data_IF_123523399705
#
_entry.id   IF_123523399705
#
_cell.length_a   1.000
_cell.length_b   1.000
_cell.length_c   1.000
_cell.angle_alpha   90.00
_cell.angle_beta   90.00
_cell.angle_gamma   90.00
#
_symmetry.space_group_name_H-M   'P 1'
#
loop_
_entity.id
_entity.type
_entity.pdbx_description
1 polymer ?
#
# COMPACT_ATOMS: atom_id res chain seq x y z
N UNK A 1 1.12 4.25 7.66
CA UNK A 1 1.99 6.09 7.13
C UNK A 1 1.06 6.65 6.44
N UNK A 2 -0.14 6.86 6.56
CA UNK A 2 -1.51 7.46 5.72
C UNK A 2 -1.84 6.60 4.66
N UNK A 3 -1.09 5.68 3.89
CA UNK A 3 -1.54 5.04 2.56
C UNK A 3 -2.86 4.22 2.45
N UNK A 4 -3.31 4.17 3.44
CA UNK A 4 -4.78 3.17 3.99
C UNK A 4 -4.69 1.79 3.80
N UNK A 5 -2.95 1.17 4.02
CA UNK A 5 -2.88 -0.11 4.01
C UNK A 5 -4.04 -0.95 4.92
N UNK A 6 -3.86 -0.86 6.01
CA UNK A 6 -5.03 -1.54 6.98
C UNK A 6 -6.91 -1.68 6.67
N UNK A 7 -7.12 -0.41 5.92
CA UNK A 7 -8.29 -0.30 5.25
C UNK A 7 -8.64 -1.27 4.11
N UNK A 8 -7.39 -1.29 3.41
CA UNK A 8 -7.39 -2.75 2.26
C UNK A 8 -6.98 -4.27 2.55
N UNK A 9 -6.42 -3.87 3.52
CA UNK A 9 -6.24 -5.51 4.27
C UNK A 9 -7.26 -5.85 4.68
N UNK A 10 -7.70 -4.86 5.13
CA UNK A 10 -9.41 -5.62 6.11
C UNK A 10 -10.59 -5.91 5.30
N UNK A 11 -10.61 -5.22 3.92
CA UNK A 11 -11.64 -5.43 2.86
C UNK A 11 -11.41 -6.48 2.32
N UNK A 12 -10.21 -7.06 2.27
CA UNK A 12 -9.58 -8.21 1.05
C UNK A 12 -10.15 -9.25 2.71
N UNK A 13 -10.15 -9.27 3.99
CA UNK A 13 -10.45 -10.24 4.68
C UNK A 13 -12.20 -10.27 4.84
N UNK A 14 -13.05 -9.01 5.03
CA UNK A 14 -14.43 -9.22 4.78
C UNK A 14 -14.65 -9.49 3.97
N UNK A 15 -14.23 -9.36 2.18
CA UNK A 15 -14.51 -9.90 1.11
C UNK A 15 -14.19 -11.68 1.16
N UNK A 16 -13.46 -11.92 1.53
CA UNK A 16 -12.60 -13.03 1.39
C UNK A 16 -13.85 -14.34 2.47
N UNK A 17 -14.23 -13.77 3.52
CA UNK A 17 -15.28 -14.24 4.82
C UNK A 17 -17.16 -14.36 4.42
N UNK A 18 -17.20 -12.94 3.34
CA UNK A 18 -18.27 -12.45 3.08
C UNK A 18 -19.12 -11.92 4.09
N UNK A 19 -18.47 -10.82 4.98
CA UNK A 19 -18.99 -10.40 6.11
C UNK A 19 -18.43 -8.70 5.94
N UNK A 20 -19.54 -8.59 6.91
CA UNK A 20 -19.39 -6.68 6.87
C UNK A 20 -17.74 -6.28 7.24
N UNK A 21 -17.44 -5.15 6.83
CA UNK A 21 -16.26 -4.55 7.14
C UNK A 21 -15.95 -4.39 8.22
N UNK A 22 -17.21 -3.85 9.44
CA UNK A 22 -17.18 -3.43 10.91
C UNK A 22 -17.07 -4.68 11.52
N UNK A 23 -17.10 -5.97 10.80
CA UNK A 23 -16.66 -7.47 11.65
C UNK A 23 -15.16 -7.74 11.77
N UNK A 24 -14.22 -6.86 10.89
CA UNK A 24 -13.02 -6.73 10.53
C UNK A 24 -12.21 -5.97 11.46
N UNK A 25 -11.28 -6.07 12.37
CA UNK A 25 -10.75 -5.07 13.29
C UNK A 25 -8.98 -5.49 13.16
N UNK A 26 -7.96 -4.67 13.01
CA UNK A 26 -6.54 -4.45 13.21
C UNK A 26 -6.05 -3.57 14.07
N UNK A 27 -5.80 -3.50 15.06
CA UNK A 27 -5.30 -2.99 16.08
C UNK A 27 -4.27 -2.46 15.68
N UNK A 28 -2.81 -3.18 15.16
CA UNK A 28 -1.63 -2.81 15.26
C UNK A 28 -1.00 -3.53 14.41
N UNK A 29 0.77 -3.72 14.74
CA UNK A 29 1.59 -4.39 13.49
C UNK A 29 2.73 -4.38 15.12
N UNK A 30 2.57 -5.61 15.20
CA UNK A 30 3.95 -6.24 16.00
C UNK A 30 4.88 -7.37 15.73
N UNK A 31 6.09 -7.09 16.33
CA UNK A 31 7.23 -8.28 15.56
C UNK A 31 6.71 -9.75 16.40
N UNK A 32 5.97 -9.55 17.85
CA UNK A 32 5.43 -10.85 18.28
C UNK A 32 4.28 -11.75 17.86
N UNK A 33 3.66 -10.83 16.70
CA UNK A 33 2.10 -11.59 16.00
C UNK A 33 2.91 -11.86 14.70
N UNK A 34 3.67 -10.80 13.80
CA UNK A 34 4.21 -11.58 12.39
C UNK A 34 6.19 -10.78 12.95
N UNK A 35 7.31 -12.41 12.88
CA UNK A 35 8.02 -12.14 12.95
C UNK A 35 8.98 -12.21 11.41
N UNK A 36 10.41 -10.73 11.14
CA UNK A 36 10.53 -11.23 9.93
C UNK A 36 9.78 -10.37 9.17
N UNK A 37 9.01 -9.38 9.31
CA UNK A 37 8.29 -8.85 8.34
C UNK A 37 8.51 -7.86 7.57
N UNK A 38 9.11 -7.96 6.14
CA UNK A 38 9.76 -7.02 5.06
C UNK A 38 9.09 -5.57 5.41
N UNK A 39 10.22 -4.63 5.00
CA UNK A 39 9.92 -2.68 5.39
C UNK A 39 8.38 -2.53 4.49
N UNK A 40 7.31 -2.07 5.04
CA UNK A 40 6.61 -1.53 4.36
C UNK A 40 6.94 -0.15 3.29
N UNK A 41 7.40 -0.86 2.41
CA UNK A 41 8.36 -0.05 0.89
C UNK A 41 7.73 -0.54 -0.96
N UNK A 42 8.53 -0.38 -1.29
CA UNK A 42 8.25 -0.69 -2.78
C UNK A 42 7.25 -0.54 -3.28
N UNK A 43 5.87 -0.33 -3.03
CA UNK A 43 4.73 0.14 -3.74
C UNK A 43 3.91 -1.16 -3.29
N UNK A 44 4.76 -2.44 -2.34
CA UNK A 44 4.04 -3.95 -3.06
C UNK A 44 3.35 -4.40 -1.53
N UNK A 45 3.18 -3.42 -0.69
CA UNK A 45 2.58 -3.64 0.46
C UNK A 45 1.09 -4.44 0.79
N UNK A 46 0.44 -3.33 -0.32
CA UNK A 46 -1.18 -3.94 -0.16
C UNK A 46 -1.51 -5.13 -0.67
N UNK A 47 -0.23 -5.65 -2.00
CA UNK A 47 -0.15 -7.12 -2.82
C UNK A 47 0.39 -8.27 -1.82
N UNK A 48 1.67 -7.46 -1.52
CA UNK A 48 2.31 -9.07 -0.38
C UNK A 48 1.37 -9.28 0.80
N UNK A 49 1.01 -8.26 1.74
CA UNK A 49 0.26 -8.27 3.14
C UNK A 49 -1.57 -8.90 2.73
N UNK A 50 -1.76 -8.06 1.20
CA UNK A 50 -3.40 -8.68 0.90
C UNK A 50 -3.52 -10.43 0.46
N UNK A 51 -2.23 -10.50 -0.23
CA UNK A 51 -2.27 -11.92 -0.62
C UNK A 51 -1.83 -13.11 0.87
N UNK A 52 -1.00 -12.56 1.50
CA UNK A 52 -1.13 -13.43 2.80
C UNK A 52 -2.33 -13.13 3.57
N UNK A 53 -3.06 -12.40 3.97
CA UNK A 53 -4.19 -12.34 4.37
C UNK A 53 -5.00 -13.76 4.13
N UNK A 54 -5.61 -12.94 2.43
CA UNK A 54 -6.27 -14.10 2.08
C UNK A 54 -5.70 -15.59 1.83
N UNK A 55 -4.26 -15.80 1.50
CA UNK A 55 -4.25 -17.12 2.20
C UNK A 55 -4.51 -17.72 3.69
N UNK A 56 -4.42 -16.63 4.97
CA UNK A 56 -5.33 -17.05 6.34
C UNK A 56 -6.74 -17.12 6.41
N UNK A 57 -7.10 -16.80 5.59
CA UNK A 57 -8.67 -16.68 5.48
C UNK A 57 -9.31 -18.02 4.84
N UNK A 58 -8.31 -18.20 3.68
CA UNK A 58 -8.73 -19.69 2.66
C UNK A 58 -8.56 -20.99 3.86
N UNK A 59 -6.83 -20.86 4.56
CA UNK A 59 -7.44 -21.84 5.52
C UNK A 59 -8.05 -22.16 6.71
N UNK A 60 -8.61 -20.82 7.17
CA UNK A 60 -10.13 -20.90 7.99
C UNK A 60 -10.94 -21.29 7.35
N UNK A 61 -11.20 -20.97 6.04
CA UNK A 61 -12.57 -21.70 5.39
C UNK A 61 -12.43 -22.71 5.33
N UNK A 62 -10.75 -23.09 4.97
CA UNK A 62 -10.82 -24.67 4.59
C UNK A 62 -11.24 -25.38 5.80
N UNK A 63 -10.86 -25.25 7.00
CA UNK A 63 -11.43 -25.53 8.45
C UNK A 63 -12.65 -25.53 8.86
N UNK A 64 -13.43 -24.91 8.69
CA UNK A 64 -14.71 -24.32 8.59
C UNK A 64 -15.78 -25.16 7.38
N UNK A 65 -15.36 -25.43 6.73
CA UNK A 65 -16.06 -26.56 5.21
C UNK A 65 -17.13 -27.64 5.75
N UNK A 66 -15.91 -28.85 6.69
CA UNK A 66 -16.79 -30.02 6.86
C UNK A 66 -17.88 -29.67 7.95
N UNK A 67 -18.01 -28.19 8.80
CA UNK A 67 -18.77 -28.09 9.17
C UNK A 67 -20.00 -27.23 8.71
N UNK A 68 -19.86 -26.76 7.46
CA UNK A 68 -20.53 -25.60 6.77
C UNK A 68 -21.21 -26.48 5.77
N UNK A 69 -20.72 -27.85 5.45
CA UNK A 69 -21.41 -28.61 4.36
C UNK A 69 -22.64 -29.27 5.49
N UNK A 70 -22.49 -29.74 6.80
CA UNK A 70 -23.30 -30.25 7.34
C UNK A 70 -24.36 -29.66 7.69
N UNK A 71 -24.95 -28.39 7.82
CA UNK A 71 -25.93 -27.56 8.26
C UNK A 71 -26.25 -26.15 7.35
N UNK A 72 -27.23 -26.14 7.59
CA UNK A 72 -27.36 -24.62 6.65
C UNK A 72 -27.70 -23.66 8.05
N UNK A 73 -26.39 -22.42 7.94
CA UNK A 73 -26.07 -21.85 9.21
C UNK A 73 -26.50 -20.46 8.74
N UNK A 74 -27.60 -19.96 9.58
CA UNK A 74 -28.61 -18.68 9.10
C UNK A 74 -27.20 -17.00 9.41
N UNK A 75 -26.28 -17.35 9.89
CA UNK A 75 -25.22 -16.41 9.97
C UNK A 75 -23.82 -17.12 10.25
N UNK A 76 -22.75 -15.96 9.90
CA UNK A 76 -21.41 -16.26 10.12
C UNK A 76 -21.17 -16.09 11.53
N UNK A 77 -21.32 -15.62 12.62
CA UNK A 77 -21.42 -15.80 13.59
C UNK A 77 -21.97 -17.02 14.17
N UNK A 78 -23.09 -17.83 13.86
CA UNK A 78 -23.78 -19.56 14.08
C UNK A 78 -22.63 -20.75 13.89
N UNK A 79 -22.01 -20.24 12.06
CA UNK A 79 -20.88 -21.16 11.85
C UNK A 79 -19.85 -21.40 12.62
N UNK A 80 -19.30 -20.00 12.83
CA UNK A 80 -18.14 -19.89 13.78
C UNK A 80 -18.42 -20.36 15.28
N UNK A 81 -19.37 -20.26 16.05
CA UNK A 81 -19.78 -21.17 17.34
C UNK A 81 -19.49 -22.80 17.21
N UNK A 82 -20.30 -23.16 16.14
CA UNK A 82 -20.65 -24.64 15.71
C UNK A 82 -18.80 -25.23 15.66
N UNK A 83 -18.14 -24.08 14.46
CA UNK A 83 -16.60 -24.85 14.27
C UNK A 83 -16.22 -25.08 16.43
N UNK A 84 -16.14 -23.62 16.96
CA UNK A 84 -15.46 -23.64 17.97
C UNK A 84 -16.20 -24.88 19.26
N UNK A 85 -17.43 -25.24 18.82
CA UNK A 85 -18.14 -26.36 19.79
C UNK A 85 -17.14 -27.74 19.17
N UNK A 86 -16.91 -28.08 18.30
CA UNK A 86 -16.41 -28.71 17.61
C UNK A 86 -14.40 -29.01 17.26
N UNK A 87 -14.42 -28.08 18.07
CA UNK A 87 -12.99 -27.72 18.81
C UNK A 87 -12.25 -27.85 17.16
N UNK A 88 -12.96 -26.83 16.62
CA UNK A 88 -12.04 -26.68 14.99
C UNK A 88 -10.74 -25.29 15.55
N UNK A 89 -9.59 -25.57 15.33
CA UNK A 89 -8.67 -24.09 15.25
C UNK A 89 -9.43 -23.02 14.02
N UNK A 90 -9.94 -21.79 15.01
CA UNK A 90 -10.13 -20.77 14.16
C UNK A 90 -8.81 -19.88 13.91
N UNK A 91 -7.97 -20.07 14.06
CA UNK A 91 -6.70 -19.12 13.94
C UNK A 91 -5.76 -19.85 12.73
N UNK A 92 -5.15 -18.57 11.75
CA UNK A 92 -4.47 -19.33 10.56
C UNK A 92 -2.97 -17.99 10.57
N UNK A 93 -1.76 -18.46 10.38
CA UNK A 93 -1.01 -17.97 9.47
C UNK A 93 -0.88 -17.71 8.75
N UNK A 94 -1.02 -16.78 7.76
CA UNK A 94 -0.95 -16.97 6.15
C UNK A 94 0.60 -16.68 5.67
N UNK A 95 0.73 -16.67 4.61
CA UNK A 95 2.01 -16.43 3.91
C UNK A 95 1.78 -16.20 2.23
N UNK A 96 2.72 -14.92 1.88
CA UNK A 96 2.89 -14.79 0.13
C UNK A 96 4.45 -14.49 0.04
N UNK A 97 4.64 -15.55 -0.85
CA UNK A 97 5.89 -15.25 -1.65
C UNK A 97 5.42 -14.45 -2.96
N UNK A 98 6.54 -13.29 -3.69
CA UNK A 98 5.61 -13.05 -4.83
C UNK A 98 6.56 -13.88 -6.12
N UNK A 99 5.96 -14.30 -6.61
CA UNK A 99 6.10 -15.83 -7.65
C UNK A 99 7.31 -15.02 -8.93
N UNK A 100 8.34 -15.88 -9.48
CA UNK A 100 8.67 -15.46 -10.86
C UNK A 100 9.40 -14.33 -10.63
N UNK A 101 10.05 -13.75 -9.26
CA UNK A 101 11.15 -12.53 -9.13
C UNK A 101 12.82 -12.74 -8.93
N UNK A 102 13.49 -13.00 -10.00
CA UNK A 102 14.83 -13.34 -9.90
C UNK A 102 15.79 -12.38 -11.09
N UNK A 103 16.68 -11.54 -10.38
CA UNK A 103 17.34 -10.59 -11.72
C UNK A 103 18.91 -11.41 -11.50
N UNK A 104 19.87 -11.74 -12.30
CA UNK A 104 21.31 -12.17 -12.03
C UNK A 104 22.35 -10.78 -12.91
N UNK A 105 22.43 -9.86 -12.12
CA UNK A 105 23.21 -8.81 -12.08
C UNK A 105 24.55 -8.93 -13.49
N UNK A 106 25.03 -10.41 -13.34
CA UNK A 106 26.24 -10.58 -14.29
C UNK A 106 25.72 -10.81 -15.41
N UNK A 107 24.35 -11.69 -15.66
CA UNK A 107 24.76 -11.97 -17.17
C UNK A 107 23.50 -11.28 -17.70
N UNK A 108 22.95 -10.37 -16.91
CA UNK A 108 21.29 -8.78 -17.26
C UNK A 108 20.50 -9.48 -17.40
N UNK A 109 19.78 -11.10 -16.96
CA UNK A 109 19.05 -11.72 -17.21
C UNK A 109 17.74 -11.87 -15.92
N UNK A 110 16.87 -12.43 -16.26
CA UNK A 110 15.90 -12.84 -15.54
C UNK A 110 14.70 -11.58 -14.95
N UNK A 111 14.00 -11.16 -14.16
CA UNK A 111 12.95 -10.55 -13.91
C UNK A 111 12.55 -9.74 -12.62
N UNK A 112 13.57 -8.72 -12.16
CA UNK A 112 13.43 -7.93 -11.18
C UNK A 112 11.85 -7.49 -10.66
N UNK A 113 11.15 -7.41 -11.61
CA UNK A 113 9.75 -6.77 -11.16
C UNK A 113 8.84 -8.06 -11.96
N UNK A 114 7.59 -8.03 -10.64
CA UNK A 114 6.41 -9.08 -11.07
C UNK A 114 5.38 -8.52 -11.92
N UNK A 115 4.88 -7.20 -12.30
CA UNK A 115 4.36 -6.47 -13.19
C UNK A 115 4.88 -5.23 -13.15
N UNK A 116 4.47 -4.19 -14.29
CA UNK A 116 4.52 -2.73 -13.72
C UNK A 116 3.57 -1.86 -14.06
N UNK A 117 3.28 -0.70 -13.15
CA UNK A 117 2.40 0.39 -13.28
C UNK A 117 2.52 1.32 -14.30
N UNK A 118 1.76 1.41 -15.42
CA UNK A 118 2.08 2.65 -16.30
C UNK A 118 1.06 3.67 -16.18
N UNK A 119 1.48 4.87 -16.65
CA UNK A 119 0.61 6.00 -16.94
C UNK A 119 1.30 7.41 -17.13
N UNK A 120 0.16 8.29 -17.51
CA UNK A 120 1.08 9.69 -18.00
C UNK A 120 0.33 10.87 -17.53
N UNK A 121 0.95 11.63 -17.75
CA UNK A 121 0.66 13.54 -17.07
C UNK A 121 0.95 14.49 -18.12
N UNK A 122 -0.43 15.49 -18.11
CA UNK A 122 -0.14 16.46 -18.72
C UNK A 122 -0.57 17.96 -17.52
N UNK A 123 0.14 18.50 -17.16
CA UNK A 123 0.24 19.75 -16.41
C UNK A 123 0.64 21.15 -17.41
N UNK A 124 -0.37 21.93 -17.42
CA UNK A 124 -0.36 23.75 -18.22
C UNK A 124 0.09 24.45 -16.88
N UNK A 125 1.27 25.49 -16.75
CA UNK A 125 1.83 26.29 -16.21
C UNK A 125 1.66 27.54 -16.32
N UNK A 126 1.48 28.60 -15.45
CA UNK A 126 1.85 30.04 -16.23
C UNK A 126 2.47 30.56 -15.41
N UNK A 127 3.55 30.98 -16.07
CA UNK A 127 5.03 31.47 -15.68
C UNK A 127 4.90 33.01 -15.47
N UNK A 128 5.07 33.64 -14.80
CA UNK A 128 5.55 35.01 -14.48
C UNK A 128 7.12 35.49 -15.13
N UNK A 129 7.15 36.06 -16.13
CA UNK A 129 8.58 36.66 -16.76
C UNK A 129 9.23 37.15 -16.13
N UNK A 130 8.84 38.23 -15.19
CA UNK A 130 9.17 39.28 -14.97
C UNK A 130 9.86 38.54 -13.34
N UNK A 131 8.87 37.86 -12.32
CA UNK A 131 9.92 37.62 -11.60
C UNK A 131 9.95 35.91 -10.94
N UNK A 132 9.58 35.21 -12.22
CA UNK A 132 10.15 33.60 -12.35
C UNK A 132 9.14 32.97 -10.98
N UNK A 133 7.98 33.44 -10.90
CA UNK A 133 7.01 32.69 -10.21
C UNK A 133 5.97 31.95 -11.10
N UNK A 134 5.53 30.85 -10.58
CA UNK A 134 4.18 30.15 -11.71
C UNK A 134 3.33 29.35 -10.81
N UNK A 135 2.29 29.63 -11.73
CA UNK A 135 0.90 28.98 -11.14
C UNK A 135 0.35 27.84 -12.08
N UNK A 136 0.28 26.50 -11.48
CA UNK A 136 -0.31 25.52 -12.14
C UNK A 136 -1.51 25.42 -12.13
N UNK A 137 -1.64 25.66 -14.17
CA UNK A 137 -2.90 25.83 -13.73
C UNK A 137 -4.05 24.89 -14.14
N UNK A 138 -3.72 23.76 -14.76
CA UNK A 138 -4.34 22.34 -14.81
C UNK A 138 -3.57 21.04 -14.74
N UNK A 139 -3.63 19.74 -14.45
CA UNK A 139 -2.91 18.91 -14.39
C UNK A 139 -4.18 17.57 -14.67
N UNK A 140 -3.69 16.71 -15.67
CA UNK A 140 -4.56 15.52 -16.04
C UNK A 140 -3.47 14.56 -15.76
N UNK A 141 -4.27 13.18 -15.05
CA UNK A 141 -3.11 12.63 -14.91
C UNK A 141 -4.20 11.37 -14.47
N UNK A 142 -3.49 10.15 -15.91
CA UNK A 142 -4.04 8.86 -16.03
C UNK A 142 -2.91 7.73 -15.44
N UNK A 143 -3.52 6.95 -14.87
CA UNK A 143 -2.90 5.66 -14.56
C UNK A 143 -3.55 4.28 -14.41
N UNK A 144 -2.79 3.40 -15.20
CA UNK A 144 -3.17 2.12 -15.10
C UNK A 144 -3.00 1.18 -13.80
N UNK A 145 -3.68 1.04 -12.78
CA UNK A 145 -3.52 0.57 -11.58
C UNK A 145 -4.69 -0.83 -11.63
N UNK A 146 -4.76 -1.61 -12.77
CA UNK A 146 -5.53 -2.38 -12.74
C UNK A 146 -6.86 -2.28 -12.08
N UNK A 147 -7.11 -3.52 -11.50
CA UNK A 147 -8.44 -3.92 -10.74
C UNK A 147 -8.11 -2.34 -9.04
N UNK A 148 -8.17 -1.70 -9.02
CA UNK A 148 -8.27 -0.82 -7.93
C UNK A 148 -8.76 -1.57 -7.11
N UNK A 149 -8.19 -2.15 -5.39
CA UNK A 149 -9.30 -2.38 -4.33
C UNK A 149 -9.86 -1.25 -3.56
N UNK A 150 -9.73 -0.15 -3.52
CA UNK A 150 -10.17 1.15 -2.80
C UNK A 150 -9.89 2.30 -3.81
N UNK A 151 -10.94 2.43 -5.05
CA UNK A 151 -10.31 3.49 -5.76
C UNK A 151 -10.62 5.04 -5.32
N UNK A 152 -10.70 5.61 -3.57
CA UNK A 152 -10.35 6.69 -3.19
C UNK A 152 -9.28 6.57 -2.88
N UNK A 153 -9.06 5.34 -1.89
CA UNK A 153 -8.13 5.64 -1.11
C UNK A 153 -6.40 5.63 -2.80
N UNK A 154 -6.35 4.79 -3.99
CA UNK A 154 -5.79 4.84 -4.83
C UNK A 154 -5.60 6.33 -5.13
N UNK A 155 -6.86 7.34 -6.08
CA UNK A 155 -6.64 8.61 -6.19
C UNK A 155 -6.12 9.52 -5.51
N UNK A 156 -6.66 9.41 -3.66
CA UNK A 156 -5.58 10.20 -2.84
C UNK A 156 -4.11 10.09 -2.98
N UNK A 157 -3.73 8.46 -3.21
CA UNK A 157 -2.05 7.92 -3.34
C UNK A 157 -1.70 9.02 -4.77
N UNK A 158 -2.47 9.09 -5.74
CA UNK A 158 -2.29 9.31 -6.65
C UNK A 158 -1.22 10.91 -7.16
N UNK A 159 -2.64 11.63 -6.66
CA UNK A 159 -2.70 13.04 -5.92
C UNK A 159 -1.51 13.60 -4.91
N UNK A 160 -1.32 13.19 -3.95
CA UNK A 160 -0.29 12.58 -2.88
C UNK A 160 1.07 12.66 -3.94
N UNK A 161 1.12 11.98 -4.81
CA UNK A 161 2.36 11.78 -4.60
C UNK A 161 3.07 12.64 -6.21
N UNK A 162 1.77 12.74 -6.83
CA UNK A 162 2.25 13.83 -8.05
C UNK A 162 2.36 15.51 -7.09
N UNK A 163 1.78 15.68 -6.06
CA UNK A 163 2.03 17.03 -5.69
C UNK A 163 3.84 17.21 -5.16
N UNK A 164 4.11 16.01 -3.98
CA UNK A 164 5.01 15.68 -3.63
C UNK A 164 6.58 15.19 -5.07
N UNK A 165 5.85 15.34 -5.95
CA UNK A 165 6.55 15.53 -7.61
C UNK A 165 7.19 16.53 -7.92
N UNK A 166 5.89 17.29 -7.75
CA UNK A 166 5.85 18.98 -8.37
C UNK A 166 6.66 19.31 -7.16
N UNK A 167 6.71 19.19 -5.73
CA UNK A 167 7.42 19.82 -4.52
C UNK A 167 9.04 19.82 -5.16
N UNK A 168 9.37 18.49 -5.07
CA UNK A 168 10.25 17.70 -5.98
C UNK A 168 11.17 18.75 -6.77
N UNK A 169 10.37 18.72 -7.87
CA UNK A 169 10.70 19.36 -8.90
C UNK A 169 10.63 21.19 -9.37
N UNK A 170 9.96 21.80 -8.66
CA UNK A 170 10.20 22.71 -8.75
C UNK A 170 9.87 23.95 -7.33
N UNK A 171 9.62 23.61 -6.34
CA UNK A 171 10.16 24.46 -4.95
C UNK A 171 10.88 24.03 -3.83
N UNK A 172 11.44 22.49 -3.78
CA UNK A 172 11.89 22.20 -2.58
C UNK A 172 13.38 22.79 -2.81
N UNK A 173 13.80 23.50 -2.06
CA UNK A 173 15.31 23.61 -2.13
C UNK A 173 16.16 23.52 -0.59
N UNK A 174 17.15 22.52 -1.05
CA UNK A 174 17.92 22.61 -0.28
C UNK A 174 19.71 23.40 0.27
N UNK A 175 19.97 24.08 0.58
CA UNK A 175 20.90 24.96 0.66
C UNK A 175 22.07 25.05 2.33
N UNK A 176 22.97 24.12 1.68
CA UNK A 176 23.81 24.00 2.93
C UNK A 176 24.93 24.88 2.90
N UNK A 177 25.22 25.85 3.80
CA UNK A 177 26.20 26.67 4.12
C UNK A 177 27.00 26.32 4.04
N UNK A 178 28.15 27.30 2.83
CA UNK A 178 30.02 26.74 2.64
C UNK A 178 30.71 28.36 3.56
N UNK A 179 31.92 27.97 3.36
CA UNK A 179 32.82 29.33 3.98
C UNK A 179 33.06 30.33 3.50
N UNK A 180 32.83 30.16 1.80
CA UNK A 180 32.49 31.77 0.66
C UNK A 180 31.18 32.27 0.94
N UNK A 181 30.24 31.73 1.56
CA UNK A 181 28.65 32.06 1.14
C UNK A 181 28.08 32.62 2.59
N UNK A 182 28.24 33.23 3.12
CA UNK A 182 28.07 33.99 4.35
C UNK A 182 26.97 33.89 4.82
N UNK A 183 25.43 33.87 3.85
CA UNK A 183 24.33 33.77 3.85
C UNK A 183 23.30 33.04 4.72
N UNK A 184 23.79 31.76 4.71
CA UNK A 184 23.82 30.41 5.02
C UNK A 184 25.19 29.67 6.13
N UNK A 185 24.97 29.64 7.50
CA UNK A 185 26.57 28.97 7.77
C UNK A 185 27.21 27.96 7.88
N UNK A 186 28.14 27.61 7.74
CA UNK A 186 28.73 26.50 7.60
C UNK A 186 27.83 24.94 8.38
N UNK A 187 27.73 23.66 7.72
CA UNK A 187 27.21 23.35 8.56
C UNK A 187 25.44 22.88 8.93
N UNK A 188 24.91 24.42 8.81
CA UNK A 188 23.52 24.18 8.77
C UNK A 188 23.33 23.73 7.35
N UNK A 189 22.22 23.56 7.35
CA UNK A 189 20.87 23.22 6.18
C UNK A 189 19.64 24.21 6.24
N UNK A 190 19.72 24.66 4.85
CA UNK A 190 18.26 25.77 5.11
C UNK A 190 17.80 25.15 3.84
N UNK A 191 16.34 25.10 4.65
CA UNK A 191 15.50 24.29 3.47
C UNK A 191 14.37 25.37 3.16
N UNK A 192 14.11 25.83 1.92
CA UNK A 192 13.22 25.82 1.11
C UNK A 192 12.17 25.44 0.79
N UNK A 193 10.90 24.86 1.70
CA UNK A 193 9.87 24.06 1.11
C UNK A 193 8.74 25.09 0.70
N UNK A 194 8.25 24.39 0.33
CA UNK A 194 6.94 25.20 -0.46
C UNK A 194 6.06 26.20 0.28
#
# INVERSE_FOLDING_TARGET
MGQGLHTKVAQIAASAFNIPLSSVFISETSTDKVPNASPTAASASSDMYGAAVLDACEQIKARMEPIGSKRNFNSFAELVSACHMERIDLSAHGFYVTPDIGFDWKTGKGNPFRYFTYGAAFAEVEIDTLTGDFHTRSANVVLDLGYSLNPAIDVGQIEGAFIQGLGWAALEELKWGDAAHKWIPPGCLYTCGP
#
